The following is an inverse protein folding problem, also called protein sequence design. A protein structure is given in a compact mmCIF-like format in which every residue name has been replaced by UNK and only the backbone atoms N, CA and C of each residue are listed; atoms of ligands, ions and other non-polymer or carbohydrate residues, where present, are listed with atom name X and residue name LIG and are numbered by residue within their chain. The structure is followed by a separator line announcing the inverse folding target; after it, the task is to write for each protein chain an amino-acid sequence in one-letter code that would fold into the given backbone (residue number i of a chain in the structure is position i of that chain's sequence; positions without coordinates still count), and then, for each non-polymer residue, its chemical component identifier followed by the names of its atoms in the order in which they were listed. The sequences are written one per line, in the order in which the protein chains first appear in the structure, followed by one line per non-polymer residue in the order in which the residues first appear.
data_IF_573670643189
#
_entry.id   IF_573670643189
#
_cell.length_a   1.000
_cell.length_b   1.000
_cell.length_c   1.000
_cell.angle_alpha   90.00
_cell.angle_beta   90.00
_cell.angle_gamma   90.00
#
_symmetry.space_group_name_H-M   'P 1'
#
loop_
_entity.id
_entity.type
_entity.pdbx_description
1 polymer ?
#
# COMPACT_ATOMS: atom_id res chain seq x y z
N UNK A 1 0.55 0.10 -18.58
CA UNK A 1 0.16 -0.86 -17.84
C UNK A 1 0.12 0.19 -16.58
N UNK A 2 -1.46 -0.19 -16.32
CA UNK A 2 -2.19 0.54 -14.69
C UNK A 2 -2.10 -0.24 -13.48
N UNK A 3 -1.50 0.72 -13.03
CA UNK A 3 -2.10 1.04 -11.63
C UNK A 3 -2.71 1.02 -10.78
N UNK A 4 -2.68 0.63 -9.30
CA UNK A 4 -3.88 0.84 -8.35
C UNK A 4 -3.66 2.00 -7.27
N UNK A 5 -4.16 3.07 -7.32
CA UNK A 5 -3.23 4.17 -6.49
C UNK A 5 -4.57 4.18 -5.38
N UNK A 6 -4.14 3.73 -3.70
CA UNK A 6 -5.08 3.19 -2.91
C UNK A 6 -4.23 4.93 -2.00
N UNK A 7 -4.99 5.36 -1.38
CA UNK A 7 -5.26 6.31 -0.35
C UNK A 7 -5.09 5.79 1.24
N UNK A 8 -4.08 6.23 2.10
CA UNK A 8 -4.46 5.61 2.70
C UNK A 8 -4.37 6.92 3.79
N UNK A 9 -4.78 6.89 4.98
CA UNK A 9 -4.09 8.22 6.11
C UNK A 9 -2.77 7.37 6.99
N UNK A 10 -2.24 8.60 6.74
CA UNK A 10 -0.82 7.82 7.71
C UNK A 10 -1.30 7.66 9.09
N UNK A 11 -1.91 8.23 9.88
CA UNK A 11 -1.96 8.17 11.32
C UNK A 11 -2.80 7.45 11.90
N UNK A 12 -3.50 6.94 11.02
CA UNK A 12 -4.95 6.30 10.99
C UNK A 12 -5.29 5.41 9.91
N UNK A 13 -4.34 4.49 9.25
CA UNK A 13 -5.02 3.46 8.55
C UNK A 13 -6.17 2.77 8.49
N UNK A 14 -6.81 2.93 7.65
CA UNK A 14 -7.83 1.55 7.69
C UNK A 14 -7.54 0.43 7.04
N UNK A 15 -8.13 -0.40 8.46
CA UNK A 15 -7.64 -1.99 8.03
C UNK A 15 -7.57 -2.47 6.94
N UNK A 16 -8.82 -2.60 6.40
CA UNK A 16 -9.24 -2.96 5.41
C UNK A 16 -8.34 -2.66 3.93
N UNK A 17 -7.85 -1.55 3.81
CA UNK A 17 -6.98 -0.83 3.10
C UNK A 17 -5.37 -1.93 3.02
N UNK A 18 -5.15 -1.72 4.33
CA UNK A 18 -4.06 -2.28 4.74
C UNK A 18 -3.75 -3.71 4.03
N UNK A 19 -5.06 -4.37 4.39
CA UNK A 19 -5.28 -5.53 4.40
C UNK A 19 -5.21 -5.85 2.43
N UNK A 20 -5.74 -4.70 1.60
CA UNK A 20 -5.91 -5.08 0.38
C UNK A 20 -4.15 -5.07 -0.25
N UNK A 21 -3.18 -4.09 0.58
CA UNK A 21 -1.86 -4.52 0.06
C UNK A 21 -1.14 -5.34 0.52
N UNK A 22 -1.64 -6.00 1.98
CA UNK A 22 -1.14 -7.86 2.19
C UNK A 22 -1.09 -8.46 1.56
N UNK A 23 -2.64 -8.42 0.77
CA UNK A 23 -2.81 -9.63 -0.37
C UNK A 23 -2.40 -9.41 -1.63
N UNK A 24 -1.59 -7.88 -2.17
CA UNK A 24 -0.87 -8.01 -3.21
C UNK A 24 0.61 -8.61 -2.82
N UNK A 25 1.09 -8.47 -1.90
CA UNK A 25 2.57 -8.65 -1.02
C UNK A 25 2.74 -10.23 -1.24
N UNK A 26 1.65 -10.91 -0.75
CA UNK A 26 1.90 -12.63 -0.64
C UNK A 26 1.49 -13.24 -2.13
N UNK A 27 0.70 -12.83 -3.40
CA UNK A 27 0.90 -12.73 -4.43
C UNK A 27 1.83 -12.77 -5.45
N UNK A 28 3.18 -12.13 -4.64
CA UNK A 28 4.09 -11.60 -4.87
C UNK A 28 4.00 -10.30 -6.01
N UNK A 29 3.26 -9.75 -5.96
CA UNK A 29 3.05 -8.37 -6.31
C UNK A 29 3.71 -7.14 -5.99
N UNK A 30 4.14 -5.99 -6.94
CA UNK A 30 5.08 -4.93 -6.23
C UNK A 30 3.83 -3.66 -5.80
N UNK A 31 4.38 -3.13 -4.83
CA UNK A 31 3.84 -1.59 -4.11
C UNK A 31 5.00 -0.62 -3.88
N UNK A 32 4.61 0.22 -3.95
CA UNK A 32 5.35 1.39 -3.67
C UNK A 32 4.67 2.11 -2.46
N UNK A 33 4.87 2.44 -1.29
CA UNK A 33 4.66 3.54 -0.39
C UNK A 33 5.61 4.46 0.21
N UNK A 34 4.85 5.40 1.32
CA UNK A 34 5.64 6.32 1.56
C UNK A 34 6.09 5.55 2.87
N UNK A 35 7.69 6.36 2.99
CA UNK A 35 8.07 6.15 4.85
C UNK A 35 8.28 7.61 5.09
N UNK A 36 8.92 7.57 6.29
CA UNK A 36 9.43 8.59 6.97
C UNK A 36 10.52 10.09 6.21
N UNK A 37 10.69 9.64 4.92
CA UNK A 37 12.07 9.66 4.27
C UNK A 37 11.87 9.90 2.60
N UNK A 38 11.28 8.57 2.29
CA UNK A 38 11.18 8.49 0.71
C UNK A 38 10.08 7.46 0.35
N UNK A 39 9.60 7.15 -0.82
CA UNK A 39 8.91 5.91 -0.95
C UNK A 39 10.19 4.62 -1.52
N UNK A 40 9.76 3.84 -0.78
CA UNK A 40 10.10 2.54 -1.01
C UNK A 40 9.25 1.57 -1.69
#
# INVERSE_FOLDING_TARGET
MAATLLRIHPENPPQNRILQVVEVLRKGGLIIYPTDTVYG
#
